data_IF_011396744032
#
_entry.id   IF_011396744032
#
_cell.length_a   1.000
_cell.length_b   1.000
_cell.length_c   1.000
_cell.angle_alpha   90.00
_cell.angle_beta   90.00
_cell.angle_gamma   90.00
#
_symmetry.space_group_name_H-M   'P 1'
#
loop_
_entity.id
_entity.type
_entity.pdbx_description
1 polymer ?
#
# COMPACT_ATOMS: atom_id res chain seq x y z
N UNK A 1 8.98 -0.60 21.15
CA UNK A 1 9.35 -2.15 20.86
C UNK A 1 8.46 -1.72 19.94
N UNK A 2 7.09 -2.55 20.11
CA UNK A 2 5.75 -2.37 19.32
C UNK A 2 5.62 -1.52 18.00
N UNK A 3 5.94 -0.10 18.22
CA UNK A 3 6.09 0.69 16.92
C UNK A 3 7.01 -0.05 15.91
N UNK A 4 8.26 -0.40 16.43
CA UNK A 4 9.39 -0.89 15.42
C UNK A 4 9.10 -1.97 14.84
N UNK A 5 8.43 -2.85 15.53
CA UNK A 5 8.11 -4.41 14.87
C UNK A 5 7.03 -4.46 14.19
N UNK A 6 6.09 -3.78 14.70
CA UNK A 6 4.73 -3.14 13.52
C UNK A 6 5.49 -2.84 11.82
N UNK A 7 6.14 -1.67 12.26
CA UNK A 7 6.44 -1.18 10.97
C UNK A 7 7.38 -2.06 9.60
N UNK A 8 8.53 -2.96 10.76
CA UNK A 8 8.92 -3.89 10.05
C UNK A 8 7.68 -5.07 9.19
N UNK A 9 6.87 -5.36 10.42
CA UNK A 9 6.47 -6.38 9.87
C UNK A 9 5.18 -5.61 8.38
N UNK A 10 4.83 -4.10 8.83
CA UNK A 10 4.10 -3.69 7.18
C UNK A 10 4.58 -3.58 6.18
N UNK A 11 6.31 -3.52 5.99
CA UNK A 11 7.39 -3.47 4.78
C UNK A 11 7.25 -4.83 4.77
N UNK A 12 7.22 -5.38 5.79
CA UNK A 12 7.29 -7.05 4.76
C UNK A 12 6.61 -7.99 3.47
N UNK A 13 5.03 -6.90 4.23
CA UNK A 13 3.81 -7.38 3.80
C UNK A 13 3.75 -6.56 2.33
N UNK A 14 4.19 -5.86 2.25
CA UNK A 14 4.24 -4.69 0.99
C UNK A 14 4.92 -5.85 -0.35
N UNK A 15 4.23 -6.39 -1.22
CA UNK A 15 4.92 -7.35 -2.29
C UNK A 15 4.85 -6.67 -3.46
N UNK A 16 5.52 -6.94 -4.42
CA UNK A 16 5.83 -6.31 -5.83
C UNK A 16 6.25 -4.57 -5.63
N UNK A 17 7.11 -4.13 -4.46
CA UNK A 17 7.18 -3.02 -4.79
C UNK A 17 8.69 -2.79 -4.41
N UNK A 18 9.38 -3.33 -4.43
CA UNK A 18 11.28 -3.52 -4.51
C UNK A 18 12.01 -2.77 -3.79
N UNK A 19 11.88 -1.33 -4.62
CA UNK A 19 12.35 -0.04 -4.33
C UNK A 19 11.42 0.71 -2.94
N UNK A 20 10.42 0.92 -2.92
CA UNK A 20 9.77 0.99 -1.27
C UNK A 20 10.03 0.45 -0.49
N UNK A 21 10.13 -0.96 -0.50
CA UNK A 21 10.63 -1.92 0.33
C UNK A 21 12.05 -1.79 0.52
N UNK A 22 13.35 -1.01 0.01
CA UNK A 22 14.51 -0.91 0.24
C UNK A 22 14.41 0.77 1.11
N UNK A 23 13.74 1.29 0.39
CA UNK A 23 13.44 3.12 1.26
C UNK A 23 13.08 2.95 2.17
N UNK A 24 11.84 2.11 2.73
CA UNK A 24 11.44 1.54 4.28
C UNK A 24 12.62 1.16 5.27
N UNK A 25 13.46 0.25 4.46
CA UNK A 25 14.12 -0.72 5.69
C UNK A 25 15.35 0.59 5.79
N UNK A 26 16.07 1.83 5.03
CA UNK A 26 16.93 2.80 5.20
C UNK A 26 16.72 3.62 5.65
N UNK A 27 15.17 3.98 5.94
CA UNK A 27 14.18 5.31 7.01
C UNK A 27 15.13 4.62 8.32
N UNK A 28 15.50 6.01 9.36
CA UNK A 28 15.73 5.15 10.71
C UNK A 28 14.84 5.81 11.94
N UNK A 29 14.04 6.63 11.59
CA UNK A 29 13.03 7.01 12.12
C UNK A 29 11.54 6.07 11.88
N UNK A 30 11.35 5.74 13.02
CA UNK A 30 9.88 4.64 13.19
C UNK A 30 8.48 5.43 12.98
N UNK A 31 8.80 6.20 13.46
CA UNK A 31 7.17 7.56 13.12
C UNK A 31 7.38 7.84 11.40
N UNK A 32 8.56 8.40 10.97
CA UNK A 32 8.57 8.54 9.42
C UNK A 32 8.08 7.04 8.30
N UNK A 33 9.14 6.20 9.00
CA UNK A 33 8.27 4.75 8.16
C UNK A 33 6.75 4.30 8.39
N UNK A 34 6.32 4.29 9.82
CA UNK A 34 4.57 4.44 9.44
C UNK A 34 4.16 5.41 8.68
N UNK A 35 4.60 6.52 8.66
CA UNK A 35 3.75 7.56 7.97
C UNK A 35 3.79 7.40 6.72
N UNK A 36 5.00 6.88 5.57
CA UNK A 36 5.31 6.27 4.45
C UNK A 36 4.53 5.26 4.33
N UNK A 37 4.63 4.54 5.09
CA UNK A 37 3.83 3.00 4.95
C UNK A 37 2.31 3.14 4.76
N UNK A 38 1.90 4.60 5.38
CA UNK A 38 0.11 4.87 5.08
C UNK A 38 0.44 5.43 4.28
N UNK A 39 1.13 6.09 3.31
CA UNK A 39 0.50 6.70 2.43
C UNK A 39 0.84 5.19 0.94
N UNK A 40 1.87 4.76 1.46
CA UNK A 40 1.88 3.71 0.10
C UNK A 40 0.42 2.67 0.22
N UNK A 41 -0.03 2.32 1.60
CA UNK A 41 -1.70 1.57 1.96
C UNK A 41 -2.62 2.23 1.08
N UNK A 42 -2.27 3.29 1.65
CA UNK A 42 -3.64 4.67 1.04
C UNK A 42 -3.55 4.74 -0.68
N UNK A 43 -2.95 4.60 -1.07
CA UNK A 43 -2.38 4.55 -2.89
C UNK A 43 -2.66 3.17 -3.41
N UNK A 44 -2.28 2.48 -2.60
CA UNK A 44 -2.81 0.90 -3.13
C UNK A 44 -4.20 0.50 -3.00
N UNK A 45 -5.20 1.27 -1.74
CA UNK A 45 -6.42 1.10 -1.80
C UNK A 45 -7.08 1.99 -2.72
N UNK A 46 -6.70 2.90 -3.29
CA UNK A 46 -7.11 4.02 -4.04
C UNK A 46 -6.95 3.63 -5.36
N UNK A 47 -6.12 2.49 -5.72
CA UNK A 47 -5.93 2.12 -6.92
C UNK A 47 -7.51 0.66 -6.90
N UNK A 48 -7.06 -0.15 -5.83
CA UNK A 48 -8.03 -1.58 -6.07
C UNK A 48 -9.34 -0.40 -5.73
N UNK A 49 -9.63 0.69 -5.40
CA UNK A 49 -11.57 1.32 -5.35
C UNK A 49 -11.36 2.23 -6.59
N UNK A 50 -10.70 2.16 -7.64
CA UNK A 50 -10.52 2.56 -8.98
C UNK A 50 -10.70 1.53 -9.95
N UNK A 51 -10.30 0.32 -9.64
CA UNK A 51 -10.41 -0.97 -10.26
C UNK A 51 -10.87 -1.43 -10.22
N UNK A 52 -12.33 -1.72 -8.96
CA UNK A 52 -13.39 -1.62 -8.70
C UNK A 52 -14.52 -1.24 -9.51
N UNK A 53 -14.54 -0.27 -9.19
CA UNK A 53 -15.47 1.33 -10.42
C UNK A 53 -15.34 0.38 -11.70
N UNK A 54 -13.70 0.55 -11.95
CA UNK A 54 -13.61 0.52 -13.59
C UNK A 54 -14.22 -1.10 -14.06
N UNK A 55 -14.53 -1.97 -13.21
CA UNK A 55 -14.94 -3.39 -13.40
C UNK A 55 -16.34 -3.02 -13.47
N UNK A 56 -17.06 -2.54 -12.70
CA UNK A 56 -18.59 -2.51 -12.19
C UNK A 56 -19.18 -1.71 -13.20
N UNK A 57 -18.46 -0.76 -13.93
CA UNK A 57 -19.01 -0.19 -15.08
C UNK A 57 -18.62 -0.61 -16.26
N UNK A 58 -17.42 -1.74 -16.61
CA UNK A 58 -17.50 -2.20 -17.71
C UNK A 58 -18.59 -3.86 -17.83
N UNK A 59 -18.86 -4.50 -16.66
CA UNK A 59 -19.66 -5.38 -16.71
C UNK A 59 -20.87 -4.77 -16.50
N UNK A 60 -21.47 -3.80 -16.25
CA UNK A 60 -22.66 -2.92 -16.50
C UNK A 60 -22.93 -2.71 -17.93
N UNK A 61 -22.11 -2.87 -18.56
CA UNK A 61 -22.10 -2.23 -20.13
C UNK A 61 -22.38 -3.46 -21.58
N UNK A 62 -22.36 -4.35 -21.00
CA UNK A 62 -22.13 -5.98 -21.40
C UNK A 62 -24.20 -6.55 -21.18
N UNK A 63 -25.39 -5.84 -20.80
CA UNK A 63 -26.56 -6.07 -20.35
C UNK A 63 -27.41 -5.55 -21.40
N UNK A 64 -27.32 -4.78 -22.66
CA UNK A 64 -27.90 -4.01 -23.25
C UNK A 64 -27.89 -4.10 -24.81
#
# INVERSE_FOLDING_TARGET
ELPLELSYWIASNLHGVPEEQQALLEMQNTEDRLQREVEILSSTRSHLAAKSVLKDTLTDVDLD
#
